data_IF_450819179588
#
_entry.id   IF_450819179588
#
_cell.length_a   1.000
_cell.length_b   1.000
_cell.length_c   1.000
_cell.angle_alpha   90.00
_cell.angle_beta   90.00
_cell.angle_gamma   90.00
#
_symmetry.space_group_name_H-M   'P 1'
#
loop_
_entity.id
_entity.type
_entity.pdbx_description
1 polymer ?
#
# COMPACT_ATOMS: atom_id res chain seq x y z
N UNK A 1 -24.58 6.37 -19.84
CA UNK A 1 -25.55 6.05 -19.28
C UNK A 1 -25.24 5.07 -18.02
N UNK A 2 -25.64 4.73 -16.47
CA UNK A 2 -24.98 4.12 -15.66
C UNK A 2 -25.84 3.28 -15.85
N UNK A 3 -25.02 1.68 -15.33
CA UNK A 3 -26.04 0.79 -15.89
C UNK A 3 -27.14 0.12 -14.93
N UNK A 4 -27.18 1.51 -13.80
CA UNK A 4 -28.00 0.96 -12.25
C UNK A 4 -29.38 1.99 -12.94
N UNK A 5 -29.26 2.65 -13.88
CA UNK A 5 -30.31 3.37 -14.59
C UNK A 5 -31.20 2.57 -15.28
N UNK A 6 -30.55 1.84 -16.24
CA UNK A 6 -31.04 1.03 -17.05
C UNK A 6 -32.06 -0.25 -15.72
N UNK A 7 -31.32 -0.38 -14.73
CA UNK A 7 -31.71 -1.63 -13.97
C UNK A 7 -32.99 -1.23 -13.13
N UNK A 8 -32.65 -0.08 -12.66
CA UNK A 8 -33.98 1.09 -12.11
C UNK A 8 -35.72 1.10 -13.72
N UNK A 9 -35.13 1.34 -14.32
CA UNK A 9 -36.37 1.35 -15.32
C UNK A 9 -36.74 0.17 -16.05
N UNK A 10 -36.29 -1.20 -15.84
CA UNK A 10 -36.53 -2.49 -15.84
C UNK A 10 -37.84 -2.38 -14.87
N UNK A 11 -37.16 -3.12 -13.48
CA UNK A 11 -38.12 -2.66 -12.88
C UNK A 11 -39.07 -1.76 -12.65
N UNK A 12 -39.32 -1.05 -12.44
CA UNK A 12 -40.48 0.43 -13.15
C UNK A 12 -41.35 -0.14 -14.53
N UNK A 13 -40.77 -0.47 -15.61
CA UNK A 13 -41.82 -1.50 -16.40
C UNK A 13 -42.20 -2.55 -15.95
N UNK A 14 -41.41 -3.58 -15.63
CA UNK A 14 -41.89 -4.98 -14.92
C UNK A 14 -43.01 -4.68 -13.91
N UNK A 15 -42.72 -3.54 -12.76
CA UNK A 15 -44.26 -3.46 -11.65
C UNK A 15 -45.66 -3.15 -12.62
N UNK A 16 -44.82 -2.34 -13.70
CA UNK A 16 -46.01 -1.64 -14.15
C UNK A 16 -46.53 -2.43 -15.08
N UNK A 17 -46.29 -3.41 -15.79
CA UNK A 17 -46.95 -4.50 -16.41
C UNK A 17 -47.59 -5.76 -15.74
N UNK A 18 -47.38 -5.66 -14.25
CA UNK A 18 -48.30 -6.44 -13.06
C UNK A 18 -49.22 -5.80 -12.99
N UNK A 19 -49.02 -4.35 -12.83
CA UNK A 19 -50.44 -3.19 -12.68
C UNK A 19 -51.18 -3.27 -13.75
N UNK A 20 -50.61 -3.40 -15.18
CA UNK A 20 -51.24 -3.14 -16.14
C UNK A 20 -51.90 -4.72 -16.69
N UNK A 21 -51.74 -6.17 -15.57
CA UNK A 21 -52.03 -7.22 -15.88
C UNK A 21 -53.32 -7.55 -14.96
N UNK A 22 -52.90 -7.11 -13.74
CA UNK A 22 -54.03 -7.16 -12.83
C UNK A 22 -55.21 -6.43 -13.06
N UNK A 23 -55.20 -5.36 -13.57
CA UNK A 23 -56.18 -4.13 -14.05
C UNK A 23 -57.26 -5.05 -15.25
N UNK A 24 -56.44 -5.41 -15.98
CA UNK A 24 -56.81 -5.84 -17.52
C UNK A 24 -57.08 -7.34 -17.47
N UNK A 25 -57.19 -8.21 -16.22
CA UNK A 25 -57.43 -9.24 -16.12
C UNK A 25 -58.70 -9.20 -15.36
N UNK A 26 -59.11 -8.64 -14.30
CA UNK A 26 -60.16 -8.05 -13.69
C UNK A 26 -61.34 -7.60 -14.50
N UNK A 27 -60.98 -7.10 -15.83
CA UNK A 27 -61.98 -6.52 -17.26
C UNK A 27 -62.31 -7.22 -18.22
N UNK A 28 -61.93 -8.48 -17.92
CA UNK A 28 -62.05 -9.48 -19.33
C UNK A 28 -62.33 -11.30 -18.69
N UNK A 29 -63.80 -11.45 -19.75
CA UNK A 29 -63.98 -12.74 -19.06
C UNK A 29 -63.03 -13.72 -19.15
N UNK A 30 -61.85 -13.71 -18.88
CA UNK A 30 -60.50 -14.86 -19.30
C UNK A 30 -59.77 -14.73 -17.65
N UNK A 31 -60.51 -15.60 -16.66
CA UNK A 31 -59.52 -16.69 -15.83
C UNK A 31 -58.22 -16.65 -16.21
N UNK A 32 -57.38 -16.40 -16.29
CA UNK A 32 -55.94 -16.41 -16.26
C UNK A 32 -55.35 -16.99 -14.71
N UNK A 33 -55.59 -18.38 -14.82
CA UNK A 33 -55.32 -19.07 -13.40
C UNK A 33 -53.83 -19.13 -13.42
N UNK A 34 -52.92 -18.39 -12.93
CA UNK A 34 -51.31 -18.31 -13.20
C UNK A 34 -50.89 -19.62 -12.00
N UNK A 35 -50.22 -20.63 -12.48
CA UNK A 35 -49.97 -21.71 -11.64
C UNK A 35 -48.82 -21.31 -10.41
N UNK A 36 -47.95 -19.75 -10.84
CA UNK A 36 -47.27 -19.13 -10.02
C UNK A 36 -47.95 -18.13 -9.50
N UNK A 37 -48.06 -18.13 -8.05
CA UNK A 37 -48.54 -16.98 -7.15
C UNK A 37 -47.71 -15.49 -7.67
N UNK A 38 -48.34 -14.20 -7.78
CA UNK A 38 -47.55 -12.83 -7.76
C UNK A 38 -46.40 -12.92 -6.77
N UNK A 39 -47.09 -13.19 -5.70
CA UNK A 39 -46.17 -12.93 -4.65
C UNK A 39 -44.62 -14.19 -4.91
N UNK A 40 -45.33 -15.03 -5.14
CA UNK A 40 -43.78 -16.05 -5.75
C UNK A 40 -43.04 -15.34 -6.76
N UNK A 41 -43.24 -14.63 -7.42
CA UNK A 41 -42.34 -13.92 -8.84
C UNK A 41 -41.73 -12.52 -7.94
N UNK A 42 -42.61 -11.99 -7.04
CA UNK A 42 -41.31 -10.93 -5.95
C UNK A 42 -40.69 -11.77 -5.54
N UNK A 43 -41.25 -12.45 -4.84
CA UNK A 43 -40.14 -12.92 -3.71
C UNK A 43 -38.82 -13.67 -4.43
N UNK A 44 -38.95 -14.21 -5.92
CA UNK A 44 -37.86 -14.50 -6.59
C UNK A 44 -37.19 -13.34 -6.91
N UNK A 45 -37.68 -12.29 -7.36
CA UNK A 45 -37.01 -10.86 -7.93
C UNK A 45 -36.67 -10.07 -6.99
N UNK A 46 -36.85 -10.02 -6.07
CA UNK A 46 -36.78 -9.79 -4.63
C UNK A 46 -35.15 -10.23 -4.44
N UNK A 47 -35.28 -11.60 -4.29
CA UNK A 47 -33.92 -12.08 -3.60
C UNK A 47 -32.87 -12.41 -4.98
N UNK A 48 -33.05 -12.57 -5.83
CA UNK A 48 -32.44 -11.68 -6.92
C UNK A 48 -31.49 -10.51 -7.01
N UNK A 49 -32.26 -9.49 -6.76
CA UNK A 49 -31.81 -8.25 -6.62
C UNK A 49 -30.82 -7.97 -5.24
N UNK A 50 -31.16 -8.42 -4.03
CA UNK A 50 -30.50 -8.70 -3.16
C UNK A 50 -29.26 -9.49 -2.89
N UNK A 51 -29.32 -10.68 -4.03
CA UNK A 51 -27.94 -10.96 -4.24
C UNK A 51 -27.22 -10.70 -5.17
N UNK A 52 -27.77 -9.88 -6.25
CA UNK A 52 -26.59 -8.98 -7.06
C UNK A 52 -26.03 -7.99 -5.85
N UNK A 53 -26.93 -7.13 -5.58
CA UNK A 53 -26.41 -5.94 -4.34
C UNK A 53 -25.18 -6.25 -3.35
N UNK A 54 -25.51 -7.92 -2.52
CA UNK A 54 -24.26 -8.58 -2.19
C UNK A 54 -23.40 -8.28 -2.66
N UNK A 55 -23.16 -9.35 -3.90
CA UNK A 55 -22.30 -9.86 -5.00
C UNK A 55 -21.23 -8.31 -4.98
N UNK A 56 -22.08 -7.35 -5.46
CA UNK A 56 -21.54 -5.92 -6.03
C UNK A 56 -20.92 -5.15 -4.95
N UNK A 57 -21.45 -5.51 -3.47
CA UNK A 57 -20.95 -4.57 -2.46
C UNK A 57 -19.68 -4.94 -2.01
N UNK A 58 -19.50 -6.93 -2.00
CA UNK A 58 -19.09 -7.82 -1.33
C UNK A 58 -17.32 -7.24 -2.61
N UNK A 59 -17.65 -7.38 -3.81
CA UNK A 59 -16.49 -6.70 -4.56
C UNK A 59 -15.83 -5.57 -4.81
N UNK A 60 -16.52 -4.35 -4.51
CA UNK A 60 -16.29 -3.45 -4.11
C UNK A 60 -15.22 -3.36 -3.05
N UNK A 61 -15.74 -3.64 -2.06
CA UNK A 61 -15.12 -4.14 -0.78
C UNK A 61 -13.76 -4.87 -0.70
N UNK A 62 -13.55 -5.79 -1.51
CA UNK A 62 -12.75 -6.74 -1.95
C UNK A 62 -11.48 -5.70 -3.05
N UNK A 63 -12.13 -5.00 -3.93
CA UNK A 63 -11.37 -4.49 -4.70
C UNK A 63 -10.90 -3.15 -4.16
N UNK A 64 -11.66 -2.41 -3.29
CA UNK A 64 -10.99 -1.12 -2.41
C UNK A 64 -9.74 -1.86 -1.59
N UNK A 65 -9.57 -3.14 -0.57
CA UNK A 65 -8.57 -3.52 0.19
C UNK A 65 -7.61 -4.21 -0.55
N UNK A 66 -7.61 -4.53 -2.07
CA UNK A 66 -6.58 -4.61 -2.52
C UNK A 66 -5.88 -3.62 -3.14
N UNK A 67 -6.53 -2.82 -3.35
CA UNK A 67 -5.93 -1.49 -3.96
C UNK A 67 -5.26 -1.03 -2.85
N UNK A 68 -5.14 -0.73 -2.00
CA UNK A 68 -5.14 -0.17 -0.89
C UNK A 68 -3.48 -1.08 -0.42
N UNK A 69 -3.45 -2.19 -0.15
CA UNK A 69 -2.43 -3.38 -0.81
C UNK A 69 -1.05 -2.81 -1.51
N UNK A 70 -2.07 -2.65 -2.82
CA UNK A 70 -1.22 -2.51 -3.74
C UNK A 70 -0.25 -0.90 -3.67
N UNK A 71 -0.92 -0.04 -3.30
CA UNK A 71 -0.49 1.02 -2.79
C UNK A 71 0.37 0.91 -1.60
N UNK A 72 0.38 0.11 -0.64
CA UNK A 72 1.69 0.07 0.63
C UNK A 72 2.76 -0.46 -0.05
N UNK A 73 2.56 -1.61 -0.84
CA UNK A 73 3.70 -2.72 -1.58
C UNK A 73 4.27 -1.93 -2.58
N UNK A 74 3.76 -0.60 -3.01
CA UNK A 74 4.29 0.05 -4.40
C UNK A 74 5.22 1.17 -3.65
N UNK A 75 4.79 1.85 -2.33
CA UNK A 75 5.63 2.47 -1.95
C UNK A 75 6.75 1.83 -0.79
N UNK A 76 6.33 0.86 -0.20
CA UNK A 76 7.76 -0.64 -0.01
C UNK A 76 8.42 -0.37 -0.82
N UNK A 77 8.14 -0.69 -1.85
CA UNK A 77 8.79 -0.11 -3.43
C UNK A 77 9.69 0.92 -3.59
N UNK A 78 9.59 1.78 -3.50
CA UNK A 78 9.91 2.86 -3.41
C UNK A 78 10.73 3.73 -2.72
N UNK A 79 10.90 2.68 -1.29
CA UNK A 79 12.18 2.86 0.02
C UNK A 79 13.44 2.17 -0.78
N UNK A 80 13.01 1.08 -1.35
CA UNK A 80 13.87 0.30 -2.04
C UNK A 80 14.57 0.67 -3.30
N UNK A 81 14.06 1.27 -4.09
CA UNK A 81 14.65 1.98 -4.97
C UNK A 81 16.00 3.14 -4.34
N UNK A 82 14.99 4.24 -3.57
CA UNK A 82 15.59 4.86 -2.81
C UNK A 82 17.29 4.68 -2.17
N UNK A 83 16.84 3.65 -1.56
CA UNK A 83 18.05 2.46 -1.29
C UNK A 83 19.28 1.94 -2.09
N UNK A 84 18.59 1.38 -3.04
CA UNK A 84 19.47 0.95 -4.31
C UNK A 84 20.34 2.38 -5.14
N UNK A 85 19.47 3.57 -5.12
CA UNK A 85 19.95 4.50 -5.38
C UNK A 85 21.09 5.39 -4.59
N UNK A 86 20.95 4.98 -2.98
CA UNK A 86 21.84 5.51 -2.33
C UNK A 86 23.50 4.73 -2.64
N UNK A 87 23.37 3.42 -2.19
CA UNK A 87 24.36 1.99 -2.60
C UNK A 87 24.72 2.58 -3.92
N UNK A 88 24.19 2.84 -4.97
CA UNK A 88 24.69 3.19 -6.10
C UNK A 88 25.60 3.94 -6.54
N UNK A 89 25.65 5.38 -5.83
CA UNK A 89 25.65 6.42 -5.39
C UNK A 89 27.01 6.41 -4.51
N UNK A 90 27.38 5.16 -3.58
CA UNK A 90 28.54 4.69 -2.80
C UNK A 90 29.33 3.99 -3.35
N UNK A 91 28.94 2.66 -4.59
CA UNK A 91 30.22 2.17 -5.44
C UNK A 91 31.63 2.39 -5.11
N UNK A 92 31.24 3.94 -5.60
CA UNK A 92 33.03 4.56 -5.58
C UNK A 92 33.52 4.76 -3.90
N UNK A 93 33.24 4.53 -3.03
CA UNK A 93 33.35 4.74 -1.54
C UNK A 93 33.40 6.45 -1.20
N UNK A 94 32.24 7.16 -1.81
CA UNK A 94 32.34 8.50 -1.59
C UNK A 94 30.58 9.16 -2.01
N UNK A 95 30.17 9.74 -0.93
CA UNK A 95 28.57 11.10 -1.69
C UNK A 95 28.98 12.13 -0.88
N UNK A 96 28.33 13.03 -1.47
CA UNK A 96 27.78 14.17 -1.24
C UNK A 96 26.88 13.85 0.38
N UNK A 97 27.50 15.21 1.10
CA UNK A 97 26.35 15.23 2.75
C UNK A 97 24.94 15.43 2.36
N UNK A 98 24.98 15.95 1.58
CA UNK A 98 23.51 16.58 0.77
C UNK A 98 22.54 15.80 0.33
N UNK A 99 23.31 15.19 -0.54
CA UNK A 99 22.38 13.62 -1.22
C UNK A 99 22.16 12.72 -0.25
N UNK A 100 23.16 12.21 0.31
CA UNK A 100 22.87 10.89 1.27
C UNK A 100 21.91 11.67 2.44
N UNK A 101 21.78 13.07 3.14
CA UNK A 101 20.78 13.56 3.97
C UNK A 101 19.34 13.75 3.44
N UNK A 102 19.23 14.16 2.10
CA UNK A 102 18.24 14.75 1.17
C UNK A 102 17.39 13.07 0.83
N UNK A 103 18.23 12.11 0.50
CA UNK A 103 17.49 10.60 0.00
C UNK A 103 17.13 10.00 1.44
N UNK A 104 18.02 9.71 2.68
CA UNK A 104 17.74 9.28 4.12
C UNK A 104 16.28 9.82 4.19
N UNK A 105 15.86 11.27 4.32
CA UNK A 105 14.63 12.58 4.74
C UNK A 105 13.96 11.45 3.84
N UNK A 106 13.66 11.32 2.57
CA UNK A 106 12.76 10.83 1.23
C UNK A 106 12.44 9.25 1.75
N UNK A 107 13.29 8.83 2.38
CA UNK A 107 13.04 7.32 2.92
C UNK A 107 11.84 7.57 4.19
N UNK A 108 12.28 8.19 4.94
CA UNK A 108 11.76 8.91 6.31
C UNK A 108 10.27 8.47 6.30
N UNK A 109 10.40 10.32 4.90
CA UNK A 109 9.02 10.48 4.80
C UNK A 109 8.23 9.48 4.23
N UNK A 110 8.77 8.45 3.49
CA UNK A 110 8.08 7.35 3.01
C UNK A 110 7.38 6.56 3.60
N UNK A 111 8.39 5.78 4.42
CA UNK A 111 7.92 4.77 5.84
C UNK A 111 6.84 5.96 6.68
N UNK A 112 6.61 6.71 6.90
CA UNK A 112 5.88 7.45 7.86
C UNK A 112 4.47 7.69 7.10
N UNK A 113 4.30 7.98 5.82
CA UNK A 113 2.73 7.67 5.15
C UNK A 113 2.57 5.97 5.51
N UNK A 114 3.38 4.76 4.76
CA UNK A 114 3.04 3.97 4.97
C UNK A 114 2.46 3.33 6.16
N UNK A 115 3.54 3.68 7.33
CA UNK A 115 2.95 3.54 8.83
C UNK A 115 1.42 4.37 9.21
N UNK A 116 0.95 5.21 8.97
CA UNK A 116 0.00 6.27 8.87
C UNK A 116 -1.27 5.02 7.84
N UNK A 117 -1.00 5.06 7.12
CA UNK A 117 -2.08 3.93 5.90
C UNK A 117 -2.08 2.79 6.37
N UNK A 118 -1.39 1.80 6.96
CA UNK A 118 -1.42 0.77 7.44
C UNK A 118 -2.62 0.58 9.26
N UNK A 119 -1.97 1.73 10.02
CA UNK A 119 -2.89 1.84 11.09
C UNK A 119 -4.42 1.93 10.78
N UNK A 120 -4.87 2.42 9.77
CA UNK A 120 -6.37 2.86 9.10
C UNK A 120 -6.63 1.30 8.44
N UNK A 121 -5.87 0.54 8.24
CA UNK A 121 -6.07 -1.14 7.29
C UNK A 121 -6.88 -1.74 8.42
N UNK A 122 -6.64 -1.67 9.82
CA UNK A 122 -7.33 -2.08 11.46
C UNK A 122 -6.75 -4.36 11.22
N UNK A 123 -6.19 -4.69 9.78
CA UNK A 123 -5.73 -6.24 9.66
C UNK A 123 -4.06 -6.42 9.61
N UNK A 124 -3.66 -5.00 9.28
CA UNK A 124 -2.29 -5.09 8.90
C UNK A 124 -1.79 -4.19 10.31
N UNK A 125 -1.42 -5.12 10.99
CA UNK A 125 -0.99 -4.32 12.12
C UNK A 125 1.06 -4.19 11.71
N UNK A 126 1.31 -3.42 11.31
CA UNK A 126 2.94 -2.94 10.95
C UNK A 126 3.65 -2.34 12.32
N UNK A 127 2.59 -2.04 13.48
CA UNK A 127 3.34 -2.17 14.94
C UNK A 127 3.93 -3.68 15.38
N UNK A 128 3.31 -4.52 14.73
CA UNK A 128 4.17 -6.03 15.04
C UNK A 128 4.82 -6.48 14.06
N UNK A 129 5.05 -5.90 12.81
CA UNK A 129 5.63 -6.42 11.96
C UNK A 129 7.31 -5.64 11.29
N UNK A 130 8.31 -5.32 12.36
CA UNK A 130 9.28 -5.06 12.66
C UNK A 130 9.60 -3.21 12.39
N UNK A 131 8.68 -2.38 12.50
CA UNK A 131 8.65 -1.61 12.96
C UNK A 131 9.87 -0.80 13.69
N UNK A 132 9.87 -1.28 14.77
CA UNK A 132 11.46 -1.10 15.83
C UNK A 132 12.70 -1.72 14.85
N UNK A 133 12.44 -2.76 13.92
CA UNK A 133 13.67 -3.20 13.79
C UNK A 133 13.93 -2.44 11.91
N UNK A 134 13.17 -1.72 11.22
CA UNK A 134 13.23 -0.92 10.32
C UNK A 134 13.73 0.40 10.82
N UNK A 135 13.31 0.92 11.98
CA UNK A 135 13.64 2.50 12.25
C UNK A 135 14.85 2.37 13.22
N UNK A 136 14.87 1.03 13.97
CA UNK A 136 15.97 1.36 14.93
C UNK A 136 17.49 0.87 13.39
N UNK A 137 17.73 0.10 12.23
CA UNK A 137 18.50 0.06 11.04
C UNK A 137 18.48 1.26 10.36
N UNK A 138 17.42 2.20 10.45
CA UNK A 138 17.13 2.79 9.20
C UNK A 138 18.20 3.99 10.10
N UNK A 139 17.81 4.22 11.53
CA UNK A 139 18.54 5.07 12.58
C UNK A 139 19.92 5.30 12.32
N UNK A 140 20.72 3.56 12.91
CA UNK A 140 21.98 2.85 12.49
C UNK A 140 22.53 3.60 10.98
N UNK A 141 21.69 3.71 9.82
CA UNK A 141 22.45 3.88 8.76
C UNK A 141 22.05 5.49 8.37
N UNK A 142 21.21 5.71 9.07
CA UNK A 142 21.42 7.63 8.84
C UNK A 142 22.88 8.05 9.93
N UNK A 143 22.67 7.75 11.11
CA UNK A 143 23.69 7.58 11.88
C UNK A 143 25.54 7.75 11.28
N UNK A 144 25.29 6.39 10.52
CA UNK A 144 26.57 5.95 9.53
C UNK A 144 27.01 7.06 8.54
N UNK A 145 25.70 7.35 7.59
CA UNK A 145 25.49 8.27 6.67
C UNK A 145 25.97 10.28 6.96
N UNK A 146 25.22 10.20 8.42
CA UNK A 146 25.04 11.40 8.01
C UNK A 146 25.69 12.51 9.94
N UNK A 147 26.09 11.18 10.51
CA UNK A 147 26.80 11.53 11.73
C UNK A 147 28.32 11.09 11.98
N UNK A 148 29.02 12.44 11.26
CA UNK A 148 30.55 12.69 11.21
C UNK A 148 31.01 13.14 12.38
N UNK A 149 32.09 12.44 13.17
CA UNK A 149 32.92 13.73 14.15
C UNK A 149 33.58 14.38 12.91
N UNK A 150 33.92 15.84 13.61
CA UNK A 150 34.42 17.08 12.88
C UNK A 150 35.57 16.41 13.41
N UNK A 151 37.07 15.90 12.92
CA UNK A 151 38.47 15.69 13.59
C UNK A 151 39.13 16.54 13.72
N UNK A 152 39.25 17.02 14.95
CA UNK A 152 40.39 18.14 14.42
C UNK A 152 41.26 17.24 14.27
N UNK A 153 42.39 18.29 13.20
CA UNK A 153 43.63 17.58 12.64
C UNK A 153 44.36 17.32 12.95
N UNK A 154 44.63 17.98 14.73
CA UNK A 154 45.94 18.04 15.92
C UNK A 154 45.79 16.69 16.39
N UNK A 155 44.97 15.57 16.07
CA UNK A 155 44.91 14.62 17.31
C UNK A 155 45.27 13.33 16.61
N UNK A 156 45.18 12.58 15.47
CA UNK A 156 44.85 11.33 15.03
C UNK A 156 46.51 11.22 14.33
N UNK A 157 47.43 10.19 14.97
CA UNK A 157 48.02 9.45 14.16
C UNK A 157 47.44 8.74 13.15
N UNK A 158 47.96 8.49 11.74
CA UNK A 158 47.76 8.33 10.13
C UNK A 158 46.72 7.03 10.03
N UNK A 159 46.38 6.07 11.40
CA UNK A 159 45.54 4.87 11.09
C UNK A 159 44.65 4.54 11.24
N UNK A 160 43.47 5.62 12.28
CA UNK A 160 41.97 5.78 12.42
C UNK A 160 41.52 6.67 11.96
N UNK A 161 40.99 7.12 11.23
CA UNK A 161 40.38 8.36 10.51
C UNK A 161 39.74 7.24 10.01
N UNK A 162 38.01 6.92 10.31
CA UNK A 162 37.24 6.03 9.72
C UNK A 162 36.64 6.79 8.62
N UNK A 163 36.50 7.90 8.30
CA UNK A 163 36.15 9.01 7.35
C UNK A 163 37.05 10.10 6.63
N UNK A 164 36.84 10.75 5.41
CA UNK A 164 37.45 11.95 5.00
C UNK A 164 35.93 12.92 4.55
N UNK A 165 36.15 13.76 5.05
CA UNK A 165 34.92 15.12 4.47
C UNK A 165 35.88 15.84 3.68
N UNK A 166 35.77 15.86 2.92
CA UNK A 166 36.16 17.16 1.52
C UNK A 166 35.28 17.92 0.70
N UNK A 167 35.24 19.02 0.51
CA UNK A 167 33.98 19.84 -0.21
C UNK A 167 32.61 19.16 -0.24
N UNK A 168 32.28 19.03 1.28
CA UNK A 168 31.06 18.12 1.21
C UNK A 168 30.90 17.15 0.58
N UNK A 169 32.11 16.30 0.42
CA UNK A 169 31.81 15.07 -0.02
C UNK A 169 32.47 14.00 0.95
N UNK A 170 31.83 12.98 1.40
CA UNK A 170 32.28 12.41 2.23
C UNK A 170 32.50 10.91 1.75
N UNK A 171 33.53 10.53 2.49
CA UNK A 171 34.98 9.18 1.76
C UNK A 171 34.70 8.67 2.67
N UNK A 172 34.25 7.49 2.76
CA UNK A 172 34.16 6.46 3.31
C UNK A 172 35.17 5.43 3.56
N UNK A 173 36.04 4.90 4.48
CA UNK A 173 36.67 3.30 4.64
C UNK A 173 36.56 2.55 4.74
N UNK A 174 37.21 1.24 3.95
CA UNK A 174 36.20 0.31 3.14
C UNK A 174 35.74 -0.58 4.48
N UNK A 175 35.86 -0.24 5.86
CA UNK A 175 35.63 -1.41 7.26
C UNK A 175 33.53 -0.69 7.26
N UNK A 176 33.68 1.18 6.92
CA UNK A 176 32.74 1.68 7.06
C UNK A 176 31.32 1.42 5.86
N UNK A 177 31.76 1.00 4.77
CA UNK A 177 31.45 0.89 3.50
C UNK A 177 30.53 -0.98 3.37
N UNK A 178 31.42 -1.72 4.29
CA UNK A 178 31.17 -2.79 4.59
C UNK A 178 29.94 -2.75 5.44
N UNK A 179 30.24 -1.88 6.68
CA UNK A 179 28.83 -1.89 7.47
C UNK A 179 27.69 -1.00 6.67
N UNK A 180 27.82 -0.64 6.20
CA UNK A 180 26.81 0.20 5.18
C UNK A 180 26.11 -0.56 4.10
N UNK A 181 26.92 -1.34 3.91
CA UNK A 181 26.69 -2.77 2.59
C UNK A 181 25.65 -3.54 3.57
N UNK A 182 26.22 -4.08 4.64
CA UNK A 182 25.22 -4.87 5.51
C UNK A 182 24.15 -4.20 6.24
N UNK A 183 23.52 -3.07 6.02
CA UNK A 183 22.46 -1.98 6.37
C UNK A 183 21.31 -2.04 5.89
N UNK A 184 22.15 -2.22 3.83
CA UNK A 184 20.76 -2.18 3.65
C UNK A 184 21.18 -3.20 3.37
N UNK A 185 21.40 -4.28 3.06
CA UNK A 185 21.27 -5.92 3.01
C UNK A 185 19.56 -5.79 3.88
N UNK A 186 20.22 -5.52 5.25
CA UNK A 186 19.20 -5.69 6.29
C UNK A 186 18.23 -5.38 6.10
N UNK A 187 17.94 -4.02 5.66
CA UNK A 187 16.58 -3.39 4.97
C UNK A 187 15.78 -3.68 4.07
N UNK A 188 16.72 -3.97 3.02
CA UNK A 188 16.04 -4.76 1.69
C UNK A 188 15.18 -5.70 1.70
N UNK A 189 16.13 -6.87 2.60
CA UNK A 189 15.08 -8.11 3.45
C UNK A 189 13.98 -7.70 4.44
N UNK A 190 13.86 -6.87 5.16
CA UNK A 190 13.27 -6.24 6.14
C UNK A 190 11.87 -5.70 5.35
N UNK A 191 11.95 -4.66 4.17
CA UNK A 191 11.20 -4.19 3.27
C UNK A 191 10.68 -5.59 2.33
N UNK A 192 11.33 -6.54 1.95
CA UNK A 192 11.11 -7.82 1.15
C UNK A 192 10.14 -8.20 2.19
N UNK A 193 10.56 -8.61 3.49
CA UNK A 193 9.69 -9.39 4.39
C UNK A 193 8.17 -8.46 5.12
N UNK A 194 8.06 -7.31 4.97
CA UNK A 194 6.97 -6.33 5.08
C UNK A 194 5.95 -6.57 3.44
N UNK A 195 6.56 -6.49 2.62
CA UNK A 195 6.04 -6.87 1.39
C UNK A 195 5.07 -8.20 1.08
N UNK A 196 6.17 -9.47 1.59
CA UNK A 196 5.09 -10.85 1.43
C UNK A 196 4.18 -11.11 2.84
N UNK A 197 4.48 -10.44 4.02
CA UNK A 197 3.67 -10.08 4.68
C UNK A 197 2.37 -8.87 4.56
N UNK A 198 2.18 -8.06 3.63
CA UNK A 198 0.84 -7.27 3.24
C UNK A 198 0.32 -7.88 2.03
N UNK A 199 1.16 -8.89 1.35
CA UNK A 199 0.22 -9.62 0.22
C UNK A 199 -0.33 -11.33 0.45
N UNK A 200 0.42 -11.55 1.64
CA UNK A 200 0.11 -13.37 2.21
C UNK A 200 -1.30 -12.53 3.05
N UNK A 201 -1.79 -11.72 3.37
CA UNK A 201 -3.23 -10.78 4.35
C UNK A 201 -4.14 -10.38 3.18
#
# INVERSE_FOLDING_TARGET
MNKFYQILILIVAFISGIIVNEIFVNWSFITFNPELSISNLLSVGTTLIIAIFLTNYFDRSKFHSRKKVDLIINRLGEINNVLNDISNDLEDGKISYQKAASRLKKIYGIYLSISKEAENLKNINISKLGNNQFEDKFKHLKDLLTNTPKIDKTKISNSEIPLEVKDGIIFYHQNRLTEINYLFEILNNTIFGLQLNVEGK
#
